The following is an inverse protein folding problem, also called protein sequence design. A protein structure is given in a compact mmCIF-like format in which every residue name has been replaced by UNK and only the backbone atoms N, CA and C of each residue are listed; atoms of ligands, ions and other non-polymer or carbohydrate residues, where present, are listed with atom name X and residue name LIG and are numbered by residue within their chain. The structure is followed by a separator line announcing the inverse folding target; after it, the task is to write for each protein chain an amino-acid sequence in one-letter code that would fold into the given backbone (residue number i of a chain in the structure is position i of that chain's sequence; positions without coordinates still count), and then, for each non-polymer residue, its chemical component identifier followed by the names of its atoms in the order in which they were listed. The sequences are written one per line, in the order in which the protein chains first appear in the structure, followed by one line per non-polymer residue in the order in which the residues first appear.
data_IF_936604099332
#
_entry.id   IF_936604099332
#
_cell.length_a   1.000
_cell.length_b   1.000
_cell.length_c   1.000
_cell.angle_alpha   90.00
_cell.angle_beta   90.00
_cell.angle_gamma   90.00
#
_symmetry.space_group_name_H-M   'P 1'
#
loop_
_entity.id
_entity.type
_entity.pdbx_description
1 polymer ?
#
# COMPACT_ATOMS: atom_id res chain seq x y z
N UNK A 1 13.42 -9.77 23.61
CA UNK A 1 12.20 -10.62 23.96
C UNK A 1 11.14 -9.52 23.58
N UNK A 2 9.68 -10.56 22.92
CA UNK A 2 8.43 -9.22 22.66
C UNK A 2 7.78 -9.39 23.70
N UNK A 3 7.27 -7.96 23.86
CA UNK A 3 6.61 -7.08 24.55
C UNK A 3 5.37 -7.95 24.75
N UNK A 4 4.81 -8.44 26.06
CA UNK A 4 3.06 -8.59 26.63
C UNK A 4 2.27 -7.48 26.08
N UNK A 5 0.75 -7.21 26.21
CA UNK A 5 0.29 -6.38 25.52
C UNK A 5 0.81 -5.67 27.08
N UNK A 6 0.77 -5.22 28.58
CA UNK A 6 0.62 -4.21 29.47
C UNK A 6 1.75 -3.77 29.10
N UNK A 7 3.21 -4.58 28.92
CA UNK A 7 4.66 -3.71 28.68
C UNK A 7 4.50 -2.89 27.23
N UNK A 8 3.53 -3.48 26.36
CA UNK A 8 3.39 -2.09 24.96
C UNK A 8 2.94 -0.94 25.58
N UNK A 9 1.73 -1.82 26.12
CA UNK A 9 1.05 -0.21 26.75
C UNK A 9 1.49 0.58 27.68
N UNK A 10 2.28 0.31 28.29
CA UNK A 10 3.16 0.87 29.65
C UNK A 10 4.31 1.79 28.54
N UNK A 11 4.87 1.06 27.38
CA UNK A 11 6.02 1.81 26.60
C UNK A 11 5.29 2.59 25.53
N UNK A 12 4.17 2.55 25.12
CA UNK A 12 3.12 3.33 24.40
C UNK A 12 2.91 4.78 25.22
N UNK A 13 2.85 4.44 26.67
CA UNK A 13 2.53 5.44 27.44
C UNK A 13 3.63 6.39 27.68
N UNK A 14 4.44 5.91 28.22
CA UNK A 14 6.08 6.49 28.34
C UNK A 14 6.52 6.97 26.94
N UNK A 15 6.29 7.29 25.53
CA UNK A 15 6.66 7.45 24.27
C UNK A 15 5.56 8.40 24.11
N UNK A 16 4.50 8.44 24.49
CA UNK A 16 3.24 9.62 24.92
C UNK A 16 3.44 10.57 25.63
N UNK A 17 3.77 10.47 26.70
CA UNK A 17 4.51 11.49 28.07
C UNK A 17 5.69 11.68 27.29
N UNK A 18 6.90 11.56 26.61
CA UNK A 18 7.88 12.14 25.94
C UNK A 18 7.66 12.78 25.27
N UNK A 19 6.81 12.54 24.16
CA UNK A 19 5.87 13.46 22.92
C UNK A 19 5.46 14.59 23.77
N UNK A 20 4.37 14.72 24.65
CA UNK A 20 3.70 15.58 24.87
C UNK A 20 4.30 16.06 25.98
N UNK A 21 5.45 16.12 26.37
CA UNK A 21 6.29 16.90 27.28
C UNK A 21 7.54 17.94 26.31
N UNK A 22 7.79 17.79 25.29
CA UNK A 22 8.26 18.41 24.57
C UNK A 22 7.53 18.89 22.85
N UNK A 23 6.03 18.75 23.35
CA UNK A 23 5.00 19.00 21.76
C UNK A 23 5.23 19.90 20.95
N UNK A 24 5.56 21.10 21.78
CA UNK A 24 5.90 22.33 21.13
C UNK A 24 7.02 22.53 20.23
N UNK A 25 8.31 21.45 20.00
CA UNK A 25 9.23 21.16 19.55
C UNK A 25 8.72 20.49 18.25
N UNK A 26 8.27 19.30 18.63
CA UNK A 26 7.97 17.86 17.89
C UNK A 26 7.10 18.30 16.40
N UNK A 27 6.27 19.37 16.73
CA UNK A 27 4.93 20.18 15.46
C UNK A 27 6.08 21.20 15.13
N UNK A 28 7.09 21.55 15.58
CA UNK A 28 7.43 22.90 14.91
C UNK A 28 8.14 22.45 13.57
N UNK A 29 7.80 23.88 12.51
CA UNK A 29 8.13 23.56 11.00
C UNK A 29 9.54 23.17 10.85
N UNK A 30 10.58 23.48 11.26
CA UNK A 30 11.94 22.87 11.64
C UNK A 30 12.09 21.18 12.23
N UNK A 31 11.24 20.58 12.56
CA UNK A 31 11.18 18.95 12.94
C UNK A 31 10.92 18.30 11.94
N UNK A 32 11.87 17.28 11.97
CA UNK A 32 11.78 16.61 10.41
C UNK A 32 11.37 14.63 10.53
N UNK A 33 10.52 14.41 9.55
CA UNK A 33 9.60 13.50 9.42
C UNK A 33 10.97 12.35 9.55
N UNK A 34 12.25 12.14 9.58
CA UNK A 34 12.88 11.24 9.71
C UNK A 34 13.43 11.14 11.52
N UNK A 35 13.34 12.03 11.75
CA UNK A 35 13.48 12.38 13.68
C UNK A 35 12.15 11.87 13.96
N UNK A 36 10.97 12.09 13.83
CA UNK A 36 9.61 11.45 13.94
C UNK A 36 9.68 10.18 14.06
N UNK A 37 9.91 9.24 12.89
CA UNK A 37 10.28 8.12 12.37
C UNK A 37 11.25 7.53 13.72
N UNK A 38 12.41 8.14 13.55
CA UNK A 38 13.55 7.15 14.49
C UNK A 38 12.78 7.56 16.17
N UNK A 39 12.73 8.88 16.82
CA UNK A 39 12.13 8.84 18.09
C UNK A 39 10.69 8.32 18.34
N UNK A 40 9.99 8.25 17.70
CA UNK A 40 8.35 7.59 17.77
C UNK A 40 7.62 7.04 17.11
N UNK A 41 7.88 6.85 15.44
CA UNK A 41 6.73 6.16 15.02
C UNK A 41 7.84 4.74 14.87
N UNK A 42 8.83 4.72 14.79
CA UNK A 42 9.90 3.29 14.86
C UNK A 42 9.37 2.84 16.34
N UNK A 43 9.82 3.34 17.38
CA UNK A 43 9.33 2.54 18.59
C UNK A 43 8.25 2.53 18.75
N UNK A 44 6.78 2.97 18.30
CA UNK A 44 5.73 2.45 18.19
C UNK A 44 5.46 1.30 17.22
N UNK A 45 5.91 0.90 16.30
CA UNK A 45 5.94 -0.12 15.72
C UNK A 45 6.46 -1.59 16.83
N UNK A 46 7.94 -1.40 17.11
CA UNK A 46 8.51 -1.91 17.80
C UNK A 46 7.81 -2.33 19.10
N UNK A 47 7.11 -1.46 19.55
CA UNK A 47 5.99 -2.07 20.99
C UNK A 47 4.81 -2.98 20.14
N UNK A 48 4.38 -2.95 18.87
CA UNK A 48 3.96 -3.52 18.26
C UNK A 48 4.30 -5.19 17.81
N UNK A 49 5.55 -5.16 18.57
CA UNK A 49 6.32 -6.57 18.31
C UNK A 49 7.01 -6.51 16.85
N UNK A 50 6.95 -5.84 16.29
CA UNK A 50 7.56 -5.86 15.08
C UNK A 50 9.25 -5.94 14.55
N UNK A 51 9.77 -6.07 14.00
CA UNK A 51 11.42 -5.64 14.32
C UNK A 51 11.96 -5.07 12.84
N UNK A 52 11.32 -4.12 13.15
CA UNK A 52 11.67 -2.54 12.48
C UNK A 52 13.27 -2.74 11.83
N UNK A 53 13.50 -2.64 12.82
CA UNK A 53 15.50 -2.60 13.12
C UNK A 53 16.25 -4.20 12.44
N UNK A 54 15.50 -4.84 12.44
CA UNK A 54 15.79 -6.18 12.05
C UNK A 54 16.78 -6.88 12.92
N UNK A 55 16.72 -6.48 14.03
CA UNK A 55 17.93 -7.26 14.85
C UNK A 55 17.97 -8.48 15.55
N UNK A 56 16.75 -9.45 14.62
CA UNK A 56 16.73 -10.68 14.45
C UNK A 56 17.84 -11.37 13.22
N UNK A 57 18.33 -9.97 12.57
CA UNK A 57 19.59 -10.39 11.11
C UNK A 57 18.44 -11.26 10.35
N UNK A 58 17.48 -10.91 10.17
CA UNK A 58 17.19 -11.60 9.00
C UNK A 58 17.60 -11.39 8.22
N UNK A 59 17.53 -12.34 6.63
CA UNK A 59 17.89 -12.38 5.68
C UNK A 59 16.90 -11.04 4.60
N UNK A 60 17.50 -10.40 3.83
CA UNK A 60 16.30 -9.90 3.17
C UNK A 60 14.97 -9.97 2.95
N UNK A 61 15.13 -11.52 2.48
CA UNK A 61 13.76 -12.05 1.92
C UNK A 61 13.03 -12.65 3.36
N UNK A 62 13.39 -11.83 4.26
CA UNK A 62 12.62 -12.75 5.55
C UNK A 62 12.37 -12.30 6.61
N UNK A 63 12.98 -10.59 6.52
CA UNK A 63 12.72 -9.23 7.48
C UNK A 63 10.89 -9.09 7.15
N UNK A 64 10.81 -9.10 8.47
CA UNK A 64 9.34 -8.67 8.35
C UNK A 64 8.71 -7.46 8.27
N UNK A 65 9.29 -6.28 8.59
CA UNK A 65 9.37 -4.93 8.16
C UNK A 65 10.00 -4.55 6.90
N UNK A 66 10.13 -4.24 6.11
CA UNK A 66 10.61 -3.65 5.05
C UNK A 66 10.25 -2.16 5.16
N UNK A 67 11.47 -1.29 5.02
CA UNK A 67 11.54 0.38 4.88
C UNK A 67 11.79 0.81 3.78
N UNK A 68 11.30 1.96 3.53
CA UNK A 68 11.72 2.32 2.15
C UNK A 68 12.81 2.98 2.37
N UNK A 69 13.88 3.31 1.78
CA UNK A 69 14.89 4.18 1.62
C UNK A 69 14.39 5.24 1.11
N UNK A 70 13.63 6.46 1.34
CA UNK A 70 13.74 7.83 0.44
C UNK A 70 14.55 8.36 0.10
N UNK A 71 15.43 8.10 -0.85
CA UNK A 71 16.20 8.62 -1.61
C UNK A 71 15.59 9.29 -2.71
N UNK A 72 15.63 10.72 -2.21
CA UNK A 72 14.70 11.53 -2.76
C UNK A 72 15.34 12.14 -4.34
N UNK A 73 15.04 11.40 -5.56
CA UNK A 73 15.60 11.42 -6.46
C UNK A 73 13.84 12.16 -7.48
N UNK A 74 13.59 13.27 -7.30
CA UNK A 74 13.40 13.90 -8.31
C UNK A 74 12.06 13.73 -8.97
N UNK A 75 11.15 13.94 -8.22
CA UNK A 75 9.82 12.97 -8.98
C UNK A 75 9.32 11.91 -8.71
N UNK A 76 9.32 10.90 -8.44
CA UNK A 76 8.95 9.56 -8.28
C UNK A 76 8.00 9.67 -7.26
N UNK A 77 7.13 8.72 -7.45
CA UNK A 77 5.76 8.22 -6.38
C UNK A 77 6.77 7.64 -5.22
N UNK A 78 6.40 8.19 -3.96
CA UNK A 78 7.29 7.70 -3.22
C UNK A 78 6.29 6.66 -2.29
N UNK A 79 6.76 5.25 -2.61
CA UNK A 79 6.55 3.69 -1.99
C UNK A 79 6.09 4.24 -0.25
N UNK A 80 5.33 3.25 0.25
CA UNK A 80 4.68 3.53 1.72
C UNK A 80 6.37 3.08 2.48
N UNK A 81 6.04 4.22 3.60
CA UNK A 81 7.69 4.61 4.67
C UNK A 81 7.82 3.27 5.09
N UNK A 82 6.62 1.58 5.18
CA UNK A 82 6.59 0.94 6.30
C UNK A 82 5.55 0.06 5.38
N UNK A 83 6.51 -1.17 4.89
CA UNK A 83 5.16 -2.48 4.66
C UNK A 83 6.33 -3.40 5.66
N UNK A 84 5.09 -4.15 6.06
CA UNK A 84 4.41 -5.73 7.28
C UNK A 84 4.74 -6.34 6.95
N UNK A 85 4.89 -7.87 7.47
CA UNK A 85 4.64 -8.95 6.43
C UNK A 85 5.05 -10.01 7.10
N UNK A 86 4.48 -11.07 6.64
CA UNK A 86 3.87 -12.60 7.24
C UNK A 86 4.95 -13.22 5.80
N UNK A 87 6.31 -13.95 6.43
CA UNK A 87 7.11 -14.60 4.75
C UNK A 87 7.35 -13.54 3.88
N UNK A 88 6.80 -14.19 2.55
CA UNK A 88 6.26 -13.20 1.50
C UNK A 88 5.33 -12.23 1.38
N UNK A 89 3.77 -12.40 2.02
CA UNK A 89 3.01 -11.74 1.69
C UNK A 89 2.85 -10.57 2.80
N UNK A 90 2.20 -9.44 1.69
CA UNK A 90 2.96 -8.07 2.37
C UNK A 90 0.92 -8.28 3.41
N UNK A 91 0.68 -7.37 4.68
CA UNK A 91 -0.31 -7.73 5.67
C UNK A 91 -0.81 -6.17 6.04
N UNK A 92 -0.13 -5.31 6.04
CA UNK A 92 -0.44 -3.99 6.06
C UNK A 92 0.73 -2.65 5.38
N UNK A 93 0.15 -1.57 5.12
CA UNK A 93 1.29 -0.80 5.08
C UNK A 93 1.77 0.06 6.17
N UNK A 94 2.36 0.92 6.63
CA UNK A 94 2.72 1.80 7.39
C UNK A 94 3.43 3.61 6.97
N UNK A 95 2.40 4.38 6.96
CA UNK A 95 2.53 6.05 6.38
C UNK A 95 2.98 6.68 7.68
N UNK A 96 4.20 7.10 7.42
CA UNK A 96 4.25 8.27 8.52
C UNK A 96 4.57 9.43 8.37
N UNK A 97 4.37 10.63 8.61
CA UNK A 97 3.97 11.92 8.38
C UNK A 97 4.70 12.84 9.70
N UNK A 98 5.38 13.74 9.34
CA UNK A 98 5.83 14.94 10.53
C UNK A 98 4.78 15.15 11.62
N UNK A 99 5.00 15.13 12.64
CA UNK A 99 4.14 16.15 13.77
C UNK A 99 3.55 16.93 12.99
N UNK A 100 2.59 17.25 13.84
CA UNK A 100 2.08 18.83 13.05
C UNK A 100 0.90 18.60 11.63
N UNK A 101 1.38 17.61 11.15
CA UNK A 101 0.00 17.67 9.71
C UNK A 101 -0.81 16.90 10.06
N UNK A 102 -2.11 17.65 10.40
CA UNK A 102 -3.79 17.05 10.55
C UNK A 102 -3.71 16.40 9.72
N UNK A 103 -3.78 15.14 10.60
CA UNK A 103 -4.41 13.90 9.38
C UNK A 103 -5.99 13.44 9.74
N UNK A 104 -6.22 14.11 10.71
CA UNK A 104 -8.21 14.73 10.91
C UNK A 104 -8.38 15.12 9.39
N UNK A 105 -7.87 16.54 8.91
CA UNK A 105 -8.34 16.90 7.88
C UNK A 105 -7.95 17.00 6.60
N UNK A 106 -6.15 16.60 6.64
CA UNK A 106 -5.94 16.70 5.08
C UNK A 106 -5.77 14.98 4.56
N UNK A 107 -6.92 15.49 3.82
CA UNK A 107 -7.17 14.70 2.22
C UNK A 107 -5.79 13.65 2.04
N UNK A 108 -4.36 14.07 1.42
CA UNK A 108 -3.69 13.54 0.43
C UNK A 108 -2.74 12.47 0.98
N UNK A 109 -2.83 12.85 2.31
CA UNK A 109 -2.28 11.49 3.19
C UNK A 109 -3.24 9.99 3.22
N UNK A 110 -4.19 10.30 3.58
CA UNK A 110 -5.03 9.52 3.44
C UNK A 110 -5.12 8.71 1.68
N UNK A 111 -5.27 9.64 1.04
CA UNK A 111 -5.56 9.12 -0.07
C UNK A 111 -4.35 8.31 -0.70
N UNK A 112 -2.99 8.74 -0.34
CA UNK A 112 -1.70 8.06 -0.57
C UNK A 112 -1.99 6.94 0.00
N UNK A 113 -1.80 6.78 1.28
CA UNK A 113 -1.81 5.32 1.84
C UNK A 113 -2.79 4.36 1.80
N UNK A 114 -4.40 5.08 0.90
CA UNK A 114 -5.28 4.09 1.06
C UNK A 114 -4.73 3.47 -1.01
N UNK A 115 -4.34 4.62 -1.66
CA UNK A 115 -4.09 4.26 -2.93
C UNK A 115 -3.35 3.18 -2.86
N UNK A 116 -1.99 2.83 -2.54
CA UNK A 116 -0.97 1.76 -1.93
C UNK A 116 -1.66 0.48 -1.98
N UNK A 117 -2.21 0.83 -0.45
CA UNK A 117 -3.06 0.00 0.11
C UNK A 117 -4.01 -1.26 -1.11
N UNK A 118 -5.30 -0.53 -0.92
CA UNK A 118 -5.69 -0.75 -2.55
C UNK A 118 -5.65 -1.55 -3.60
N UNK A 119 -4.61 -1.40 -4.24
CA UNK A 119 -3.75 -1.38 -5.18
C UNK A 119 -3.20 -2.75 -4.72
N UNK A 120 -2.17 -2.74 -3.90
CA UNK A 120 -1.88 -4.08 -3.09
C UNK A 120 -2.93 -4.86 -2.53
N UNK A 121 -4.26 -5.10 -2.69
CA UNK A 121 -5.44 -5.63 -2.07
C UNK A 121 -5.57 -6.17 -0.87
N UNK A 122 -4.79 -4.63 -0.02
CA UNK A 122 -4.55 -5.04 1.43
C UNK A 122 -5.76 -4.83 2.19
N UNK A 123 -6.40 -4.85 3.01
CA UNK A 123 -7.81 -4.64 3.79
C UNK A 123 -7.85 -3.56 4.32
N UNK A 124 -6.62 -3.29 5.64
CA UNK A 124 -6.23 -2.12 6.04
C UNK A 124 -5.02 -1.63 6.43
N UNK A 125 -5.04 -0.58 6.81
CA UNK A 125 -3.64 0.16 6.84
C UNK A 125 -3.49 1.13 7.63
N UNK A 126 -2.36 1.68 8.30
CA UNK A 126 -2.14 2.82 9.52
C UNK A 126 -1.02 3.81 8.72
N UNK A 127 -1.97 4.83 8.76
CA UNK A 127 -1.43 6.64 8.89
C UNK A 127 -1.25 7.00 10.23
N UNK A 128 0.08 7.27 10.13
CA UNK A 128 0.52 8.05 11.81
C UNK A 128 1.28 9.84 11.47
N UNK A 129 1.52 10.38 12.40
CA UNK A 129 2.40 11.45 12.57
C UNK A 129 2.66 11.37 14.08
N UNK A 130 2.31 10.03 14.76
CA UNK A 130 2.53 10.28 16.02
C UNK A 130 1.20 10.35 17.14
N UNK A 131 1.08 11.88 16.70
CA UNK A 131 0.19 12.90 17.02
C UNK A 131 -0.80 12.01 17.17
N UNK A 132 -1.27 11.43 15.85
CA UNK A 132 -2.71 11.49 15.36
C UNK A 132 -1.86 9.79 14.72
N UNK A 133 -3.10 8.79 14.95
CA UNK A 133 -3.22 7.27 14.33
C UNK A 133 -4.37 7.27 13.73
N UNK A 134 -4.64 6.86 12.60
CA UNK A 134 -5.50 7.17 11.82
C UNK A 134 -5.67 5.04 11.07
N UNK A 135 -6.52 4.26 11.21
CA UNK A 135 -6.50 3.30 10.42
C UNK A 135 -7.36 2.90 9.54
N UNK A 136 -7.33 2.50 7.87
CA UNK A 136 -8.16 3.31 6.77
C UNK A 136 -8.37 1.85 6.31
N UNK A 137 -9.61 1.53 5.99
CA UNK A 137 -10.64 -0.04 5.66
C UNK A 137 -9.75 0.75 3.68
N UNK A 138 -8.80 0.05 3.23
CA UNK A 138 -8.05 -0.37 1.90
C UNK A 138 -9.19 -0.91 0.86
N UNK A 139 -10.19 -1.76 1.14
CA UNK A 139 -10.98 -2.30 0.50
C UNK A 139 -11.37 -1.24 -0.80
N UNK A 140 -12.16 -0.34 0.27
CA UNK A 140 -13.14 1.20 -0.50
C UNK A 140 -12.03 1.75 -1.55
N UNK A 141 -12.30 1.48 -3.00
CA UNK A 141 -11.76 2.35 -3.72
C UNK A 141 -10.73 3.96 -3.75
N UNK A 142 -9.81 4.11 -3.32
CA UNK A 142 -9.86 5.45 -3.41
C UNK A 142 -10.08 6.44 -4.18
N UNK A 143 -10.54 8.03 -4.37
CA UNK A 143 -10.89 8.91 -4.84
C UNK A 143 -10.26 10.48 -4.10
N UNK A 144 -9.04 10.68 -5.08
CA UNK A 144 -8.51 12.38 -4.96
C UNK A 144 -9.66 13.29 -3.87
N UNK A 145 -10.83 13.17 -4.65
CA UNK A 145 -12.23 13.87 -3.42
C UNK A 145 -12.65 13.46 -2.51
N UNK A 146 -12.18 12.13 -1.96
CA UNK A 146 -12.19 12.11 -0.42
C UNK A 146 -11.81 12.61 0.50
N UNK A 147 -12.98 12.50 1.34
CA UNK A 147 -12.15 13.94 2.70
C UNK A 147 -12.01 12.40 3.13
N UNK A 148 -10.64 12.83 4.65
CA UNK A 148 -9.90 11.73 5.35
C UNK A 148 -10.94 10.91 5.85
N UNK A 149 -12.01 11.10 6.50
CA UNK A 149 -13.38 10.69 7.20
C UNK A 149 -13.60 9.22 6.63
N UNK A 150 -13.20 8.74 4.96
CA UNK A 150 -13.83 8.41 4.14
C UNK A 150 -13.01 7.11 4.27
N UNK A 151 -13.60 5.59 4.52
CA UNK A 151 -12.97 4.36 4.63
C UNK A 151 -11.93 4.54 6.32
N UNK A 152 -11.97 5.19 7.00
CA UNK A 152 -11.27 5.61 8.32
C UNK A 152 -11.83 4.65 9.23
N UNK A 153 -11.53 3.58 9.61
CA UNK A 153 -11.96 2.72 10.80
C UNK A 153 -11.85 2.63 11.70
N UNK A 154 -10.51 3.41 12.34
CA UNK A 154 -10.50 4.06 13.64
C UNK A 154 -9.47 5.33 13.62
N UNK A 155 -9.24 6.19 14.33
CA UNK A 155 -8.81 7.33 15.09
C UNK A 155 -8.82 7.61 16.12
N UNK A 156 -7.07 7.26 16.71
CA UNK A 156 -6.57 8.05 17.84
C UNK A 156 -5.98 8.70 18.24
N UNK A 157 -6.02 10.14 18.96
CA UNK A 157 -5.48 11.12 19.09
C UNK A 157 -3.67 9.97 20.19
N UNK A 158 -2.79 10.82 20.37
CA UNK A 158 -1.65 10.31 21.23
C UNK A 158 -1.97 10.20 22.32
N UNK A 159 -2.59 10.95 23.31
CA UNK A 159 -3.20 11.40 25.01
C UNK A 159 -4.25 10.00 24.65
N UNK A 160 -5.07 9.24 23.58
CA UNK A 160 -6.08 8.27 23.92
C UNK A 160 -4.95 7.09 23.78
N UNK A 161 -3.78 6.50 22.96
CA UNK A 161 -3.36 5.44 23.24
C UNK A 161 -3.14 4.32 24.45
N UNK A 162 -2.81 5.35 25.33
CA UNK A 162 -2.74 4.23 26.45
C UNK A 162 -3.89 3.51 26.76
N UNK A 163 -5.38 4.43 26.69
CA UNK A 163 -6.09 4.02 26.70
C UNK A 163 -7.25 2.93 25.81
N UNK A 164 -6.57 3.22 24.71
CA UNK A 164 -7.28 2.32 23.32
C UNK A 164 -6.74 1.78 22.91
N UNK A 165 -5.34 1.23 23.70
CA UNK A 165 -4.51 0.58 22.97
C UNK A 165 -4.36 -0.75 22.14
N UNK A 166 -5.85 -1.34 22.88
CA UNK A 166 -6.38 -2.97 22.40
C UNK A 166 -6.63 -2.73 21.00
N UNK A 167 -7.38 -1.66 20.33
CA UNK A 167 -7.84 -1.15 19.19
C UNK A 167 -6.86 -1.34 18.42
N UNK A 168 -5.74 -0.99 18.62
CA UNK A 168 -4.81 -1.07 17.85
C UNK A 168 -3.80 -2.79 17.88
N UNK A 169 -3.69 -2.92 19.15
CA UNK A 169 -2.86 -4.27 19.27
C UNK A 169 -3.58 -5.40 18.76
N UNK A 170 -4.80 -5.63 19.21
CA UNK A 170 -5.73 -6.57 18.35
C UNK A 170 -5.80 -6.78 16.81
N UNK A 171 -4.96 -6.06 16.80
CA UNK A 171 -5.11 -5.73 15.15
C UNK A 171 -3.92 -6.06 14.21
N UNK A 172 -3.15 -4.89 14.59
CA UNK A 172 -1.80 -4.70 14.02
C UNK A 172 -1.05 -4.91 15.03
N UNK A 173 -0.28 -5.50 16.17
CA UNK A 173 0.22 -6.51 16.70
C UNK A 173 0.63 -7.55 15.64
N UNK A 174 2.09 -7.98 15.67
CA UNK A 174 3.06 -9.16 15.43
C UNK A 174 2.02 -10.43 15.79
N UNK A 175 1.93 -10.54 16.62
CA UNK A 175 1.22 -11.50 17.56
C UNK A 175 -0.30 -11.70 16.95
N UNK A 176 -0.97 -10.51 16.75
CA UNK A 176 -2.40 -10.08 16.34
C UNK A 176 -2.22 -11.03 14.69
N UNK A 177 -1.70 -10.25 13.85
CA UNK A 177 -1.49 -10.80 12.49
C UNK A 177 -0.73 -11.85 12.14
N UNK A 178 0.27 -12.73 12.72
CA UNK A 178 0.23 -14.29 12.77
C UNK A 178 -0.60 -15.27 13.15
N UNK A 179 -1.55 -14.90 13.94
CA UNK A 179 -2.81 -15.37 14.80
C UNK A 179 -4.12 -15.28 13.85
N UNK A 180 -3.49 -14.51 12.87
CA UNK A 180 -5.14 -14.03 11.90
C UNK A 180 -6.17 -13.42 12.53
N UNK A 181 -5.85 -12.90 13.43
CA UNK A 181 -6.85 -11.69 13.80
C UNK A 181 -6.85 -10.58 13.24
N UNK A 182 -6.25 -10.12 12.73
CA UNK A 182 -6.24 -9.26 11.07
C UNK A 182 -7.18 -9.35 10.47
N UNK A 183 -6.81 -10.64 9.88
CA UNK A 183 -7.63 -11.27 8.52
C UNK A 183 -9.01 -11.24 9.10
N UNK A 184 -9.24 -11.87 10.24
CA UNK A 184 -10.82 -11.84 10.80
C UNK A 184 -11.33 -10.64 10.62
N UNK A 185 -10.66 -9.66 11.35
CA UNK A 185 -11.23 -7.99 11.52
C UNK A 185 -11.59 -7.32 10.39
N UNK A 186 -10.63 -7.96 9.52
CA UNK A 186 -10.43 -7.31 7.76
C UNK A 186 -11.85 -8.10 7.27
N UNK A 187 -12.32 -9.06 7.65
CA UNK A 187 -13.33 -9.79 6.95
C UNK A 187 -14.69 -9.96 7.75
N UNK A 188 -14.45 -8.83 9.33
CA UNK A 188 -16.10 -8.97 9.94
C UNK A 188 -16.33 -7.45 9.40
N UNK A 189 -15.63 -6.77 9.02
CA UNK A 189 -15.88 -5.74 8.14
C UNK A 189 -16.63 -5.83 6.69
N UNK A 190 -16.87 -7.27 6.15
CA UNK A 190 -17.59 -7.43 4.87
C UNK A 190 -19.21 -7.42 4.65
N UNK A 191 -19.42 -7.16 5.76
CA UNK A 191 -20.50 -6.74 5.39
C UNK A 191 -21.10 -5.45 4.90
N UNK A 192 -20.50 -4.95 4.13
CA UNK A 192 -20.65 -4.21 2.82
C UNK A 192 -19.72 -4.42 2.00
N UNK A 193 -20.25 -5.16 0.64
CA UNK A 193 -19.21 -5.49 -0.65
C UNK A 193 -17.50 -4.82 -1.18
N UNK A 194 -17.08 -5.70 -1.15
CA UNK A 194 -15.28 -5.11 -1.40
C UNK A 194 -15.09 -6.46 -2.12
N UNK A 195 -14.94 -7.37 -1.67
CA UNK A 195 -14.10 -8.69 -2.60
C UNK A 195 -14.06 -8.44 -4.17
N UNK A 196 -15.54 -8.22 -4.51
CA UNK A 196 -15.70 -8.45 -6.51
C UNK A 196 -15.21 -7.08 -7.12
N UNK A 197 -15.69 -5.68 -6.33
CA UNK A 197 -15.67 -4.71 -7.31
C UNK A 197 -13.84 -4.59 -7.47
N UNK A 198 -12.77 -4.73 -6.90
CA UNK A 198 -11.48 -4.85 -7.21
C UNK A 198 -11.42 -5.55 -8.65
N UNK A 199 -11.72 -6.61 -8.98
CA UNK A 199 -11.68 -7.19 -10.52
C UNK A 199 -12.41 -6.82 -11.86
N UNK A 200 -13.68 -6.15 -11.17
CA UNK A 200 -14.61 -6.02 -11.86
C UNK A 200 -13.79 -4.49 -12.55
N UNK A 201 -13.49 -3.57 -11.53
CA UNK A 201 -12.46 -2.03 -11.83
C UNK A 201 -11.74 -2.55 -13.18
N UNK A 202 -10.58 -3.13 -12.59
CA UNK A 202 -9.70 -3.37 -13.00
C UNK A 202 -9.74 -3.69 -14.79
N UNK A 203 -11.13 -4.94 -15.18
CA UNK A 203 -11.05 -4.80 -16.38
C UNK A 203 -11.88 -3.80 -16.46
N UNK A 204 -12.13 -3.07 -16.25
CA UNK A 204 -13.25 -1.39 -16.60
C UNK A 204 -12.12 -1.10 -16.78
N UNK A 205 -10.92 -1.20 -16.48
CA UNK A 205 -9.77 -0.18 -16.60
C UNK A 205 -8.87 -0.40 -17.77
N UNK A 206 -9.02 -1.74 -18.18
CA UNK A 206 -8.38 -2.24 -19.30
C UNK A 206 -9.21 -2.29 -20.60
N UNK A 207 -10.53 -1.92 -20.38
CA UNK A 207 -11.22 -1.54 -21.56
C UNK A 207 -11.44 -0.27 -21.68
N UNK A 208 -11.30 0.50 -21.03
CA UNK A 208 -11.11 2.09 -21.14
C UNK A 208 -9.46 1.94 -21.44
N UNK A 209 -8.46 1.25 -21.74
CA UNK A 209 -7.28 1.79 -22.24
C UNK A 209 -7.49 1.06 -23.44
N UNK A 210 -7.70 0.15 -23.88
CA UNK A 210 -8.30 -0.62 -25.36
C UNK A 210 -8.89 0.24 -26.04
N UNK A 211 -9.65 0.91 -25.65
CA UNK A 211 -10.52 1.96 -26.29
C UNK A 211 -9.76 2.96 -26.84
N UNK A 212 -8.81 3.74 -25.63
CA UNK A 212 -8.17 4.93 -26.30
C UNK A 212 -6.64 4.40 -27.15
N UNK A 213 -6.19 3.27 -26.66
CA UNK A 213 -5.31 2.72 -27.59
C UNK A 213 -6.06 2.10 -28.81
N UNK A 214 -6.86 1.63 -29.51
CA UNK A 214 -7.84 1.90 -30.75
C UNK A 214 -7.78 2.67 -31.21
N UNK A 215 -8.27 4.18 -30.74
CA UNK A 215 -8.46 5.29 -31.52
C UNK A 215 -7.02 5.90 -31.85
N UNK A 216 -6.24 5.89 -31.26
CA UNK A 216 -4.67 6.11 -31.13
C UNK A 216 -4.01 5.72 -32.87
N UNK A 217 -3.93 4.33 -32.50
CA UNK A 217 -3.57 3.52 -33.36
C UNK A 217 -4.41 3.74 -35.18
N UNK A 218 -5.43 3.80 -34.56
CA UNK A 218 -6.13 3.88 -35.77
C UNK A 218 -6.17 5.35 -36.19
N UNK A 219 -6.38 6.24 -36.06
CA UNK A 219 -6.23 7.82 -36.26
C UNK A 219 -4.85 7.95 -36.82
N UNK A 220 -3.48 7.31 -36.49
CA UNK A 220 -1.95 7.41 -37.12
C UNK A 220 -1.78 6.22 -38.38
N UNK A 221 -2.63 5.35 -38.40
CA UNK A 221 -2.77 4.05 -39.28
C UNK A 221 -3.93 3.99 -40.16
N UNK A 222 -4.44 4.45 -40.78
CA UNK A 222 -5.92 4.57 -41.38
C UNK A 222 -6.06 3.11 -42.25
N UNK A 223 -4.80 3.00 -42.83
CA UNK A 223 -4.52 1.22 -43.83
C UNK A 223 -5.16 0.12 -43.10
N UNK A 224 -5.31 -0.14 -41.67
CA UNK A 224 -5.06 -0.54 -40.54
C UNK A 224 -6.96 -1.58 -40.94
N UNK A 225 -7.02 -2.77 -40.93
CA UNK A 225 -8.41 -3.38 -40.98
C UNK A 225 -8.57 -3.32 -39.20
N UNK A 226 -10.07 -3.43 -39.10
CA UNK A 226 -10.47 -3.67 -37.53
C UNK A 226 -9.73 -4.77 -36.86
N UNK A 227 -9.71 -6.03 -37.36
CA UNK A 227 -9.23 -7.07 -37.04
C UNK A 227 -7.58 -6.66 -36.56
N UNK A 228 -6.87 -6.52 -37.52
CA UNK A 228 -5.30 -6.02 -37.33
C UNK A 228 -4.99 -4.98 -36.54
N UNK A 229 -6.29 -3.56 -36.43
CA UNK A 229 -6.39 -3.10 -34.92
C UNK A 229 -6.21 -3.89 -33.71
N UNK A 230 -7.22 -4.49 -33.58
CA UNK A 230 -7.82 -5.47 -32.72
C UNK A 230 -6.43 -6.11 -31.95
N UNK A 231 -5.88 -7.06 -32.73
CA UNK A 231 -4.64 -7.73 -32.32
C UNK A 231 -3.92 -6.66 -31.87
N UNK A 232 -3.27 -5.44 -32.81
CA UNK A 232 -2.69 -5.05 -32.21
C UNK A 232 -2.56 -4.01 -31.09
N UNK A 233 -3.74 -3.82 -31.17
CA UNK A 233 -3.88 -3.39 -29.57
C UNK A 233 -4.03 -4.51 -28.03
N UNK A 234 -4.39 -5.11 -28.54
CA UNK A 234 -4.65 -6.68 -27.37
C UNK A 234 -3.29 -6.79 -27.38
N UNK A 235 -2.14 -7.06 -27.93
CA UNK A 235 -0.39 -7.87 -27.81
C UNK A 235 -0.23 -6.56 -27.35
N UNK A 236 -0.46 -5.14 -27.13
CA UNK A 236 0.39 -4.29 -26.47
C UNK A 236 -0.04 -4.21 -24.87
N UNK A 237 -1.85 -4.11 -24.95
CA UNK A 237 -1.91 -4.45 -23.68
C UNK A 237 -0.95 -5.91 -22.46
N UNK A 238 -1.44 -7.30 -23.52
CA UNK A 238 -0.86 -8.60 -22.95
C UNK A 238 1.01 -7.77 -22.74
N UNK A 239 1.86 -7.08 -23.12
CA UNK A 239 2.89 -6.70 -23.15
C UNK A 239 3.47 -6.03 -21.45
N UNK A 240 2.65 -5.04 -22.28
CA UNK A 240 2.51 -4.14 -20.83
C UNK A 240 2.10 -4.49 -19.30
N UNK A 241 0.94 -5.91 -19.43
CA UNK A 241 0.62 -6.23 -18.48
C UNK A 241 1.69 -7.30 -17.85
N UNK A 242 2.35 -7.96 -18.63
CA UNK A 242 3.21 -8.74 -18.53
C UNK A 242 4.41 -8.52 -17.91
N UNK A 243 4.91 -7.32 -18.61
CA UNK A 243 6.22 -6.49 -17.75
C UNK A 243 6.02 -5.91 -16.49
N UNK A 244 4.66 -5.64 -15.97
CA UNK A 244 4.19 -5.10 -14.78
C UNK A 244 4.07 -6.18 -13.87
N UNK A 245 3.73 -7.79 -14.37
CA UNK A 245 4.12 -8.53 -13.24
C UNK A 245 5.54 -9.18 -13.05
N UNK A 246 6.02 -8.77 -13.80
CA UNK A 246 7.74 -8.92 -13.70
C UNK A 246 8.35 -8.12 -12.65
N UNK A 247 7.71 -6.62 -12.44
CA UNK A 247 8.25 -5.80 -11.68
C UNK A 247 7.67 -6.53 -10.22
N UNK A 248 6.63 -6.82 -10.47
CA UNK A 248 5.98 -6.96 -8.71
C UNK A 248 6.56 -8.30 -8.12
N UNK A 249 7.19 -9.24 -9.36
CA UNK A 249 7.83 -10.75 -9.12
C UNK A 249 9.18 -10.23 -8.56
N UNK A 250 9.45 -9.08 -8.48
CA UNK A 250 10.77 -8.52 -8.36
C UNK A 250 12.04 -9.48 -9.74
N UNK A 251 11.40 -10.13 -10.86
CA UNK A 251 12.06 -9.87 -11.99
C UNK A 251 12.35 -9.25 -12.42
N UNK A 252 11.98 -8.01 -12.30
CA UNK A 252 12.48 -6.69 -12.86
C UNK A 252 12.17 -5.69 -12.03
N UNK A 253 12.90 -4.57 -12.47
CA UNK A 253 13.22 -3.70 -11.19
C UNK A 253 11.84 -2.77 -10.75
N UNK A 254 10.82 -2.49 -9.71
CA UNK A 254 10.16 -2.19 -8.97
C UNK A 254 10.00 -0.91 -10.11
N UNK A 255 9.03 -0.24 -10.70
CA UNK A 255 8.66 0.57 -11.21
C UNK A 255 9.48 1.42 -12.79
N UNK A 256 10.48 0.29 -13.05
CA UNK A 256 11.63 1.14 -14.50
C UNK A 256 10.28 0.89 -15.58
N UNK A 257 9.26 0.02 -15.63
CA UNK A 257 8.06 0.34 -16.61
C UNK A 257 7.81 1.66 -16.41
N UNK A 258 7.17 2.68 -15.46
CA UNK A 258 7.05 3.74 -14.84
C UNK A 258 7.64 4.64 -15.52
N UNK A 259 9.66 4.49 -15.22
CA UNK A 259 10.55 5.24 -15.36
C UNK A 259 10.49 5.69 -16.78
N UNK A 260 10.53 4.24 -17.31
CA UNK A 260 10.65 4.58 -18.88
C UNK A 260 9.60 5.15 -19.61
N UNK A 261 8.25 5.36 -19.11
CA UNK A 261 6.94 6.07 -19.79
C UNK A 261 7.22 7.24 -19.40
N UNK A 262 8.48 7.86 -18.17
CA UNK A 262 8.03 9.25 -17.90
C UNK A 262 9.27 9.91 -18.72
N UNK A 263 10.23 9.33 -19.67
CA UNK A 263 11.22 9.58 -20.12
C UNK A 263 11.25 10.21 -21.80
N UNK A 264 9.76 9.35 -21.93
CA UNK A 264 9.19 9.54 -23.44
C UNK A 264 7.96 10.65 -23.47
N UNK A 265 8.19 12.03 -23.56
CA UNK A 265 7.41 13.21 -24.10
C UNK A 265 5.99 12.98 -25.06
N UNK A 266 5.34 13.50 -24.62
CA UNK A 266 4.13 13.83 -25.21
C UNK A 266 3.35 12.96 -26.18
N UNK A 267 2.30 11.80 -25.47
CA UNK A 267 1.40 11.67 -25.85
C UNK A 267 0.69 11.38 -24.69
N UNK A 268 -1.01 12.13 -24.45
CA UNK A 268 -1.24 11.88 -22.97
C UNK A 268 -2.27 10.94 -22.75
N UNK A 269 -2.51 9.96 -23.32
CA UNK A 269 -3.57 9.11 -22.91
C UNK A 269 -3.56 7.37 -22.39
N UNK A 270 -2.72 7.37 -23.36
CA UNK A 270 -2.27 5.29 -22.79
C UNK A 270 -1.07 5.52 -21.95
N UNK A 271 -0.95 6.41 -21.02
CA UNK A 271 0.36 6.39 -20.30
C UNK A 271 -0.73 6.84 -19.05
N UNK A 272 -1.05 7.90 -19.00
CA UNK A 272 -2.33 7.50 -18.00
C UNK A 272 -2.87 6.46 -17.61
N UNK A 273 -3.21 5.69 -17.78
CA UNK A 273 -3.81 3.98 -17.82
C UNK A 273 -2.52 3.44 -17.18
N UNK A 274 -1.17 3.06 -18.03
CA UNK A 274 0.07 2.72 -17.32
C UNK A 274 0.25 3.34 -15.93
N UNK A 275 -0.15 4.13 -15.60
CA UNK A 275 0.18 4.72 -14.07
C UNK A 275 -0.96 4.36 -13.65
N UNK A 276 -1.85 3.85 -13.75
CA UNK A 276 -2.78 3.11 -12.79
C UNK A 276 -2.52 1.77 -12.60
N UNK A 277 -1.85 0.77 -13.36
CA UNK A 277 -1.66 -0.19 -12.82
C UNK A 277 -0.42 -0.23 -12.32
N UNK A 278 0.70 0.51 -12.48
CA UNK A 278 2.20 0.54 -12.33
C UNK A 278 1.98 1.16 -10.52
N UNK A 279 0.67 1.57 -9.98
CA UNK A 279 0.16 1.93 -9.00
C UNK A 279 -0.37 0.48 -8.13
N UNK A 280 -0.51 -0.41 -8.51
CA UNK A 280 -1.14 -1.38 -7.79
C UNK A 280 -1.66 -2.65 -8.42
N UNK A 281 -1.22 -3.09 -9.51
CA UNK A 281 -1.67 -4.39 -10.11
C UNK A 281 -0.40 -5.70 -10.59
N UNK A 282 0.44 -5.69 -10.32
CA UNK A 282 1.33 -7.13 -11.06
C UNK A 282 1.32 -8.04 -9.58
N UNK A 283 0.56 -7.67 -8.72
CA UNK A 283 0.05 -8.67 -7.67
C UNK A 283 -0.88 -9.61 -7.57
N UNK A 284 -1.84 -8.87 -8.94
CA UNK A 284 -3.43 -9.55 -9.48
C UNK A 284 -3.04 -11.01 -10.22
N UNK A 285 -1.90 -10.76 -10.99
CA UNK A 285 -2.15 -11.97 -12.24
C UNK A 285 -1.11 -12.90 -11.58
N UNK A 286 -0.64 -12.76 -10.66
CA UNK A 286 0.39 -13.73 -10.12
C UNK A 286 -0.36 -15.46 -9.33
N UNK A 287 -1.76 -14.33 -8.55
CA UNK A 287 -2.94 -15.87 -8.53
C UNK A 287 -3.57 -16.87 -9.68
N UNK A 288 -3.47 -16.11 -10.51
CA UNK A 288 -4.50 -16.61 -11.23
C UNK A 288 -3.94 -17.99 -12.43
N UNK A 289 -2.80 -18.15 -12.87
CA UNK A 289 -1.99 -18.70 -13.62
C UNK A 289 -1.66 -19.80 -12.66
N UNK A 290 -1.29 -20.14 -11.37
CA UNK A 290 -1.13 -21.44 -10.35
C UNK A 290 -2.39 -22.11 -10.01
N UNK A 291 -3.78 -21.87 -10.51
CA UNK A 291 -5.01 -22.17 -10.35
C UNK A 291 -5.07 -22.81 -11.51
N UNK A 292 -4.67 -22.83 -12.33
CA UNK A 292 -4.94 -23.17 -13.64
C UNK A 292 -4.08 -24.11 -14.05
N UNK A 293 -2.83 -24.24 -13.72
CA UNK A 293 -1.56 -24.86 -13.62
C UNK A 293 -1.74 -26.53 -12.99
N UNK A 294 -1.69 -26.36 -11.43
CA UNK A 294 -2.73 -26.95 -10.99
C UNK A 294 -3.39 -28.21 -11.22
N UNK A 295 -4.87 -27.90 -11.89
CA UNK A 295 -5.85 -28.22 -12.31
C UNK A 295 -5.96 -29.58 -13.50
N UNK A 296 -4.53 -29.42 -14.43
CA UNK A 296 -4.30 -29.96 -15.40
C UNK A 296 -3.57 -31.14 -14.61
N UNK A 297 -2.42 -31.17 -13.72
CA UNK A 297 -1.45 -32.55 -13.50
C UNK A 297 -2.41 -33.58 -12.83
N UNK A 298 -3.70 -33.58 -12.43
CA UNK A 298 -3.95 -34.46 -11.34
C UNK A 298 -4.88 -35.94 -12.15
N UNK A 299 -5.03 -35.54 -13.41
CA UNK A 299 -5.84 -36.73 -14.44
C UNK A 299 -5.48 -37.38 -15.49
N UNK A 300 -4.37 -38.01 -15.18
CA UNK A 300 -3.22 -38.72 -15.78
C UNK A 300 -2.66 -39.76 -15.30
N UNK A 301 -2.81 -40.36 -14.12
CA UNK A 301 -2.93 -41.78 -13.64
C UNK A 301 -3.53 -42.68 -13.07
#
# INVERSE_FOLDING_TARGET
MPYSFEQSKDEIARLVKHFATNKAMYIAPAYKEAHARQEFIDPLFVALNWDVHNYQHAAPDYREVILEDSLDIAGQKKAPDYAFRVGRDRKFFGEAKKPGVDLKTAAAPAYQLRRYAWSAKLPLSLLTDFEELAVYDCRIRPSEKDKPSVARANYLACNEYADRWAEVWDVFSREAVWGGSFDQFAQAGKGKRGASEVDAEFLKEIEGWRDVLARNIALRNARLTIDELNDAVQRLIDRIIFLRMAEDRGIEEYGRLQRLAAHSGENDHLFRAMTITCSGHGDRLSRRRVSESETTLVKTS
#
